data_IF_319923238659
#
_entry.id   IF_319923238659
#
_cell.length_a   1.000
_cell.length_b   1.000
_cell.length_c   1.000
_cell.angle_alpha   90.00
_cell.angle_beta   90.00
_cell.angle_gamma   90.00
#
_symmetry.space_group_name_H-M   'P 1'
#
loop_
_entity.id
_entity.type
_entity.pdbx_description
1 polymer ?
#
# COMPACT_ATOMS: atom_id res chain seq x y z
N UNK A 1 -9.46 -3.70 20.68
CA UNK A 1 -8.69 -3.86 21.75
C UNK A 1 -9.94 -4.41 22.92
N UNK A 2 -9.95 -5.70 23.38
CA UNK A 2 -10.98 -6.19 24.31
C UNK A 2 -10.33 -6.10 25.60
N UNK A 3 -11.20 -5.36 26.49
CA UNK A 3 -10.72 -5.02 27.35
C UNK A 3 -10.85 -6.56 28.45
N UNK A 4 -9.86 -6.91 28.94
CA UNK A 4 -9.67 -8.02 29.80
C UNK A 4 -8.83 -8.76 30.16
N UNK A 5 -8.23 -10.00 30.52
CA UNK A 5 -7.28 -11.06 31.05
C UNK A 5 -7.24 -11.77 29.85
N UNK A 6 -5.97 -11.60 29.55
CA UNK A 6 -5.34 -12.28 28.25
C UNK A 6 -5.10 -14.04 29.13
N UNK A 7 -6.20 -15.22 28.85
CA UNK A 7 -5.45 -16.27 28.48
C UNK A 7 -4.34 -17.12 27.99
N UNK A 8 -3.52 -17.41 28.46
CA UNK A 8 -2.16 -18.25 27.56
C UNK A 8 -2.43 -19.69 27.91
N UNK A 9 -2.51 -20.36 26.70
CA UNK A 9 -2.48 -21.77 26.54
C UNK A 9 -1.20 -22.59 26.90
N UNK A 10 -1.21 -23.31 28.30
CA UNK A 10 -0.09 -23.77 28.92
C UNK A 10 0.77 -24.90 27.45
N UNK A 11 0.02 -25.50 26.88
CA UNK A 11 0.72 -26.21 25.24
C UNK A 11 1.80 -25.23 24.67
N UNK A 12 0.89 -23.75 24.77
CA UNK A 12 2.05 -23.04 23.27
C UNK A 12 2.97 -22.18 24.45
N UNK A 13 2.80 -21.94 25.85
CA UNK A 13 3.67 -20.84 26.51
C UNK A 13 4.48 -21.67 27.79
N UNK A 14 4.01 -22.63 27.48
CA UNK A 14 4.80 -23.63 28.84
C UNK A 14 6.34 -22.84 28.91
N UNK A 15 7.19 -22.84 28.07
CA UNK A 15 8.64 -22.05 28.37
C UNK A 15 8.59 -20.66 28.71
N UNK A 16 7.84 -19.86 28.71
CA UNK A 16 7.82 -18.40 29.04
C UNK A 16 7.16 -18.55 29.92
N UNK A 17 6.67 -19.40 30.83
CA UNK A 17 6.24 -19.15 32.46
C UNK A 17 7.23 -18.21 33.35
N UNK A 18 6.80 -17.11 33.93
CA UNK A 18 7.80 -16.75 34.87
C UNK A 18 8.57 -15.78 33.55
N UNK A 19 8.90 -15.65 32.27
CA UNK A 19 9.53 -14.57 31.72
C UNK A 19 8.49 -13.95 31.39
N UNK A 20 9.21 -12.39 30.64
CA UNK A 20 8.42 -11.23 30.37
C UNK A 20 7.67 -11.91 28.94
N UNK A 21 6.36 -11.99 29.07
CA UNK A 21 5.73 -12.40 28.16
C UNK A 21 6.08 -11.31 26.49
N UNK A 22 5.97 -10.19 27.10
CA UNK A 22 6.29 -9.04 25.84
C UNK A 22 7.67 -9.11 25.66
N UNK A 23 8.36 -9.58 25.66
CA UNK A 23 9.66 -9.56 25.23
C UNK A 23 9.60 -9.83 23.79
N UNK A 24 8.90 -9.11 22.74
CA UNK A 24 8.37 -8.79 21.30
C UNK A 24 10.21 -8.68 21.33
N UNK A 25 10.56 -8.75 19.86
CA UNK A 25 11.66 -7.81 19.18
C UNK A 25 10.73 -6.47 19.05
N UNK A 26 11.27 -5.75 20.04
CA UNK A 26 10.52 -4.16 19.94
C UNK A 26 11.09 -3.12 19.14
N UNK A 27 11.10 -3.58 18.05
CA UNK A 27 12.04 -2.15 16.98
C UNK A 27 11.33 -0.90 17.25
N UNK A 28 12.38 -0.28 17.80
CA UNK A 28 12.15 1.17 17.75
C UNK A 28 11.85 1.79 17.02
N UNK A 29 10.37 2.47 17.40
CA UNK A 29 9.83 3.02 16.46
C UNK A 29 9.60 4.48 16.68
N UNK A 30 9.90 5.67 15.65
CA UNK A 30 10.11 6.71 16.07
C UNK A 30 8.65 7.62 15.40
N UNK A 31 7.86 7.86 16.01
CA UNK A 31 6.37 8.69 15.30
C UNK A 31 7.35 10.32 15.09
N UNK A 32 6.76 10.59 13.80
CA UNK A 32 7.29 12.16 13.12
C UNK A 32 6.07 12.59 12.64
N UNK A 33 5.88 13.94 13.24
CA UNK A 33 5.02 14.93 12.79
C UNK A 33 5.73 15.69 11.41
N UNK A 34 4.91 15.07 10.18
CA UNK A 34 5.47 15.97 9.03
C UNK A 34 4.78 17.22 8.96
N UNK A 35 5.43 17.67 8.27
CA UNK A 35 4.89 19.48 7.98
C UNK A 35 4.29 19.16 6.66
N UNK A 36 3.13 20.06 6.08
CA UNK A 36 2.16 19.74 5.01
C UNK A 36 2.68 19.83 3.48
N UNK A 37 3.97 20.79 3.65
CA UNK A 37 5.14 21.16 2.88
C UNK A 37 6.24 20.11 2.48
N UNK A 38 6.22 19.13 3.19
CA UNK A 38 7.50 18.20 3.04
C UNK A 38 6.30 16.67 2.74
N UNK A 39 5.54 16.69 1.79
CA UNK A 39 5.17 15.38 1.62
C UNK A 39 6.51 14.16 0.85
N UNK A 40 7.40 14.74 0.45
CA UNK A 40 8.22 13.73 0.18
C UNK A 40 8.98 13.01 1.39
N UNK A 41 8.81 12.95 2.52
CA UNK A 41 9.43 12.59 4.12
C UNK A 41 8.48 11.89 4.15
N UNK A 42 7.21 11.45 3.94
CA UNK A 42 5.62 10.62 4.65
C UNK A 42 6.37 8.80 4.48
N UNK A 43 7.71 8.89 4.43
CA UNK A 43 8.04 7.77 3.80
C UNK A 43 9.72 7.67 4.57
N UNK A 44 9.71 6.26 5.12
CA UNK A 44 11.12 6.06 5.80
C UNK A 44 12.37 6.46 4.85
N UNK A 45 12.12 6.74 3.71
CA UNK A 45 13.23 6.97 2.73
C UNK A 45 13.78 8.40 2.53
N UNK A 46 12.10 9.15 2.14
CA UNK A 46 12.81 10.41 2.18
C UNK A 46 13.58 11.07 3.88
N UNK A 47 12.72 10.41 4.82
CA UNK A 47 13.22 10.80 5.89
C UNK A 47 14.92 10.60 6.10
N UNK A 48 15.12 9.54 5.79
CA UNK A 48 16.41 9.17 5.56
C UNK A 48 17.12 9.99 4.17
N UNK A 49 16.85 10.66 3.58
CA UNK A 49 17.22 11.37 2.26
C UNK A 49 17.89 12.70 3.41
N UNK A 50 16.66 13.05 4.12
CA UNK A 50 16.58 14.42 4.64
C UNK A 50 17.78 14.59 5.95
N UNK A 51 17.69 13.23 6.64
CA UNK A 51 18.69 12.87 7.53
C UNK A 51 19.97 12.85 7.01
N UNK A 52 19.88 12.53 5.89
CA UNK A 52 21.99 12.29 4.70
C UNK A 52 21.97 13.78 4.73
N UNK A 53 20.69 14.51 3.98
CA UNK A 53 21.59 15.64 3.77
C UNK A 53 21.70 17.19 5.00
N UNK A 54 21.52 16.13 6.43
CA UNK A 54 21.49 17.20 7.51
C UNK A 54 22.79 16.44 8.03
N UNK A 55 23.57 16.00 7.46
CA UNK A 55 24.85 15.39 8.11
C UNK A 55 24.91 14.08 8.82
N UNK A 56 23.57 13.72 9.48
CA UNK A 56 23.91 12.67 10.30
C UNK A 56 24.18 11.01 9.63
N UNK A 57 23.69 11.03 8.58
CA UNK A 57 24.85 9.82 8.27
C UNK A 57 24.30 9.89 6.35
N UNK A 58 24.44 8.33 5.78
CA UNK A 58 24.63 8.45 4.47
C UNK A 58 23.54 7.88 3.80
N UNK A 59 22.82 8.11 2.99
CA UNK A 59 21.72 7.70 2.20
C UNK A 59 22.25 6.11 1.56
N UNK A 60 21.66 5.39 2.02
CA UNK A 60 22.50 3.96 0.91
C UNK A 60 21.45 3.82 -0.66
N UNK A 61 22.49 3.33 -1.19
CA UNK A 61 21.90 3.40 -2.40
C UNK A 61 20.61 2.14 -2.22
N UNK A 62 19.47 2.09 -3.20
CA UNK A 62 18.22 1.10 -3.75
C UNK A 62 18.80 0.34 -4.10
N UNK A 63 19.33 -1.35 -3.92
CA UNK A 63 19.59 -2.18 -4.75
C UNK A 63 18.41 -3.04 -5.03
N UNK A 64 18.05 -2.72 -6.82
CA UNK A 64 17.14 -3.28 -7.05
C UNK A 64 17.42 -4.66 -7.75
N UNK A 65 16.88 -5.69 -7.79
CA UNK A 65 17.44 -7.00 -8.35
C UNK A 65 16.78 -6.86 -9.86
N UNK A 66 17.21 -7.35 -10.68
CA UNK A 66 17.14 -7.07 -12.44
C UNK A 66 16.06 -8.18 -12.37
N UNK A 67 14.79 -7.26 -12.25
CA UNK A 67 13.77 -8.64 -12.79
C UNK A 67 13.63 -8.47 -14.22
N UNK A 68 13.33 -9.69 -14.50
CA UNK A 68 13.02 -10.11 -16.32
C UNK A 68 11.45 -10.33 -16.22
N UNK A 69 11.48 -9.28 -17.57
CA UNK A 69 10.10 -9.00 -17.79
C UNK A 69 10.39 -10.34 -18.64
N UNK A 70 9.38 -10.67 -18.27
CA UNK A 70 8.62 -12.36 -19.69
C UNK A 70 7.26 -12.07 -19.74
N UNK A 71 6.79 -11.76 -21.09
CA UNK A 71 5.86 -12.12 -22.01
C UNK A 71 5.58 -10.47 -21.96
N UNK A 72 4.09 -10.48 -22.72
CA UNK A 72 3.27 -9.15 -23.06
C UNK A 72 2.09 -8.35 -22.15
N UNK A 73 2.29 -7.88 -21.66
CA UNK A 73 1.02 -7.03 -21.16
C UNK A 73 -0.23 -7.32 -21.64
N UNK A 74 -1.08 -7.72 -21.32
CA UNK A 74 -2.61 -8.67 -21.87
C UNK A 74 -3.39 -7.30 -21.39
N UNK A 75 -3.69 -6.96 -20.53
CA UNK A 75 -4.83 -5.95 -20.19
C UNK A 75 -3.90 -4.65 -20.59
N UNK A 76 -4.78 -3.79 -21.47
CA UNK A 76 -4.88 -2.47 -22.11
C UNK A 76 -4.83 -1.77 -21.07
N UNK A 77 -4.13 -0.43 -20.74
CA UNK A 77 -4.29 1.01 -19.73
C UNK A 77 -3.56 1.76 -20.60
N UNK A 78 -4.98 2.72 -20.77
CA UNK A 78 -5.06 4.47 -21.01
C UNK A 78 -5.60 5.21 -20.07
N UNK A 79 -5.21 6.42 -20.57
CA UNK A 79 -5.84 8.12 -19.97
C UNK A 79 -6.23 8.73 -20.83
N UNK A 80 -7.34 9.17 -20.79
CA UNK A 80 -8.49 9.59 -21.53
C UNK A 80 -8.17 11.29 -21.47
N UNK A 81 -7.90 12.21 -22.50
CA UNK A 81 -7.44 13.13 -22.92
C UNK A 81 -8.62 14.21 -22.18
N UNK A 82 -8.93 14.13 -21.15
CA UNK A 82 -9.84 15.56 -20.55
C UNK A 82 -9.11 17.04 -20.18
N UNK A 83 -10.10 17.84 -19.84
CA UNK A 83 -9.73 18.93 -19.59
C UNK A 83 -9.42 18.90 -17.96
N UNK A 84 -8.54 19.30 -17.25
CA UNK A 84 -8.68 19.42 -15.98
C UNK A 84 -8.16 17.58 -15.07
N UNK A 85 -7.04 16.88 -16.51
CA UNK A 85 -6.81 15.53 -15.63
C UNK A 85 -6.31 15.91 -14.97
N UNK A 86 -6.43 15.17 -13.65
CA UNK A 86 -5.82 15.16 -12.55
C UNK A 86 -4.66 13.59 -12.76
N UNK A 87 -4.53 13.06 -13.75
CA UNK A 87 -3.15 11.63 -14.00
C UNK A 87 -2.90 12.09 -15.04
N UNK A 88 -1.17 12.43 -15.39
CA UNK A 88 -0.68 12.85 -16.83
C UNK A 88 0.31 11.56 -16.72
N UNK A 89 0.32 10.65 -16.26
CA UNK A 89 1.17 8.85 -16.17
C UNK A 89 0.40 8.55 -15.51
N UNK A 90 0.64 7.13 -15.34
CA UNK A 90 0.09 6.05 -14.95
C UNK A 90 0.80 5.03 -15.50
N UNK A 91 1.72 4.39 -14.28
CA UNK A 91 2.26 2.62 -14.57
C UNK A 91 1.61 1.39 -14.46
N UNK A 92 2.05 0.51 -14.83
CA UNK A 92 1.34 -0.63 -14.56
C UNK A 92 2.27 -1.56 -15.23
N UNK A 93 2.35 -2.53 -13.75
CA UNK A 93 2.80 -4.31 -14.17
C UNK A 93 1.77 -5.10 -13.95
N UNK A 94 1.67 -6.40 -15.05
CA UNK A 94 1.15 -7.62 -14.65
C UNK A 94 1.84 -8.36 -14.08
N UNK A 95 1.51 -9.14 -13.09
CA UNK A 95 2.55 -9.94 -12.24
C UNK A 95 1.10 -11.54 -12.23
N UNK A 96 2.08 -12.07 -13.00
CA UNK A 96 1.40 -13.87 -13.06
C UNK A 96 2.09 -14.62 -12.31
N UNK A 97 0.87 -15.87 -11.64
CA UNK A 97 1.54 -16.94 -10.84
C UNK A 97 1.77 -16.29 -9.14
N UNK A 98 0.41 -15.16 -9.47
CA UNK A 98 0.70 -14.77 -7.52
C UNK A 98 -0.35 -15.55 -7.39
N UNK A 99 -0.20 -15.85 -6.04
CA UNK A 99 -0.88 -16.48 -5.03
C UNK A 99 -1.09 -15.96 -3.99
N UNK A 100 -2.41 -14.76 -3.50
CA UNK A 100 -2.86 -14.04 -2.48
C UNK A 100 -2.72 -14.73 -0.83
N UNK A 101 -1.44 -14.91 -0.71
CA UNK A 101 -1.66 -15.71 0.89
C UNK A 101 -1.40 -14.87 1.89
N UNK A 102 -1.03 -15.51 3.30
CA UNK A 102 -0.89 -14.52 3.98
C UNK A 102 0.25 -14.04 4.25
N UNK A 103 0.90 -12.77 4.48
CA UNK A 103 2.21 -12.51 4.84
C UNK A 103 3.14 -12.99 5.44
N UNK A 104 4.57 -12.95 4.56
CA UNK A 104 5.77 -14.22 5.07
C UNK A 104 6.34 -12.95 6.91
N UNK A 105 6.71 -13.51 7.54
CA UNK A 105 7.12 -13.14 9.03
C UNK A 105 7.20 -11.76 9.41
N UNK A 106 8.68 -12.08 8.14
CA UNK A 106 8.87 -10.09 8.39
C UNK A 106 8.46 -9.02 8.20
N UNK A 107 7.27 -9.52 7.37
CA UNK A 107 6.57 -8.35 6.45
C UNK A 107 5.38 -8.13 7.46
N UNK A 108 4.82 -9.35 8.30
CA UNK A 108 3.98 -8.99 9.30
C UNK A 108 4.65 -7.89 10.67
N UNK A 109 5.66 -8.44 10.88
CA UNK A 109 6.78 -7.75 11.98
C UNK A 109 6.22 -6.33 11.48
N UNK A 110 6.95 -6.18 10.69
CA UNK A 110 7.75 -4.60 9.77
C UNK A 110 5.80 -4.16 10.30
N UNK A 111 4.59 -4.45 9.57
CA UNK A 111 3.36 -3.74 9.63
C UNK A 111 2.35 -4.02 10.93
N UNK A 112 2.98 -4.59 11.47
CA UNK A 112 2.41 -4.85 13.14
C UNK A 112 3.38 -3.13 14.00
N UNK A 113 4.83 -3.25 13.82
CA UNK A 113 5.41 -2.27 14.42
C UNK A 113 5.50 -1.19 14.17
N UNK A 114 4.98 -0.82 12.42
CA UNK A 114 3.87 0.75 12.37
C UNK A 114 2.50 0.76 13.12
N UNK A 115 2.25 -0.13 13.70
CA UNK A 115 0.70 -0.19 14.30
C UNK A 115 -0.63 -0.87 13.24
N UNK A 116 0.17 -0.84 12.39
CA UNK A 116 -0.90 -1.39 11.21
C UNK A 116 -0.79 -2.96 11.31
N UNK A 117 -2.39 -3.27 10.80
CA UNK A 117 -2.74 -4.91 11.14
C UNK A 117 -2.42 -5.54 9.58
N UNK A 118 -1.64 -6.62 9.77
CA UNK A 118 -1.46 -7.87 8.82
C UNK A 118 -2.55 -7.88 7.90
N UNK A 119 -2.64 -8.01 6.78
CA UNK A 119 -4.18 -8.58 6.04
C UNK A 119 -3.91 -9.52 5.06
N UNK A 120 -3.14 -9.42 4.02
CA UNK A 120 -2.60 -10.43 3.07
C UNK A 120 -1.67 -9.98 2.49
N UNK A 121 -0.84 -10.85 1.80
CA UNK A 121 0.57 -10.59 0.89
C UNK A 121 0.46 -9.61 0.13
N UNK A 122 -0.78 -9.56 -0.75
CA UNK A 122 -0.34 -8.32 -2.01
C UNK A 122 -0.84 -6.94 -1.52
N UNK A 123 -1.89 -6.94 -0.29
CA UNK A 123 -2.01 -5.70 0.33
C UNK A 123 -0.91 -5.27 1.33
N UNK A 124 -0.25 -6.04 2.08
CA UNK A 124 0.95 -5.82 3.05
C UNK A 124 2.26 -5.39 2.60
N UNK A 125 2.23 -6.06 1.34
CA UNK A 125 3.16 -5.30 0.38
C UNK A 125 3.11 -3.76 -0.42
N UNK A 126 2.20 -3.76 -0.58
CA UNK A 126 1.68 -2.07 -1.26
C UNK A 126 1.80 -0.66 -0.11
N UNK A 127 1.43 -1.68 1.24
CA UNK A 127 1.50 -0.81 2.24
C UNK A 127 2.88 -0.67 2.97
N UNK A 128 3.65 -1.54 3.12
CA UNK A 128 5.12 -1.70 2.72
C UNK A 128 5.65 -0.55 2.15
N UNK A 129 5.52 -0.91 0.75
CA UNK A 129 6.20 -0.10 0.09
C UNK A 129 5.97 1.17 -0.12
N UNK A 130 4.44 1.74 0.24
CA UNK A 130 4.09 3.58 0.91
C UNK A 130 4.95 3.66 1.69
N UNK A 131 5.36 2.84 2.99
CA UNK A 131 5.79 3.54 4.09
C UNK A 131 7.23 3.97 3.83
N UNK A 132 7.59 2.66 2.87
CA UNK A 132 8.93 3.27 2.73
C UNK A 132 9.16 3.70 1.45
N UNK A 133 8.84 3.77 0.53
CA UNK A 133 9.14 4.54 -0.59
C UNK A 133 8.31 5.97 -0.76
N UNK A 134 7.38 5.94 0.35
CA UNK A 134 6.12 7.12 0.13
C UNK A 134 5.27 7.04 -1.11
N UNK A 135 5.37 5.50 -1.88
CA UNK A 135 4.32 5.53 -2.88
C UNK A 135 3.43 4.25 -3.08
N UNK A 136 2.54 5.00 -2.69
CA UNK A 136 1.04 4.13 -2.56
C UNK A 136 0.82 3.21 -3.91
N UNK A 137 0.62 2.13 -3.97
CA UNK A 137 0.24 1.32 -5.02
C UNK A 137 -1.30 1.15 -5.47
N UNK A 138 -1.55 0.70 -6.67
CA UNK A 138 -3.24 -0.17 -6.39
C UNK A 138 -2.51 -1.77 -7.20
N UNK A 139 -3.13 -2.62 -6.52
CA UNK A 139 -3.21 -3.93 -6.91
C UNK A 139 -4.80 -4.47 -7.17
N UNK A 140 -4.70 -4.88 -8.36
CA UNK A 140 -6.22 -5.29 -8.69
C UNK A 140 -5.97 -6.90 -9.58
N UNK A 141 -6.90 -7.52 -9.16
CA UNK A 141 -7.21 -8.99 -9.56
C UNK A 141 -7.34 -8.73 -11.14
N UNK A 142 -5.91 -9.36 -11.72
CA UNK A 142 -6.17 -8.91 -13.32
C UNK A 142 -7.10 -10.10 -13.97
N UNK A 143 -7.47 -11.21 -13.37
CA UNK A 143 -9.00 -12.10 -14.22
C UNK A 143 -10.59 -11.43 -13.63
N UNK A 144 -10.53 -10.28 -12.98
CA UNK A 144 -11.84 -9.64 -12.62
C UNK A 144 -11.87 -7.99 -13.60
N UNK A 145 -10.88 -7.39 -14.10
CA UNK A 145 -10.57 -6.38 -14.67
C UNK A 145 -11.52 -6.48 -16.37
N UNK A 146 -11.98 -5.93 -16.94
CA UNK A 146 -12.86 -6.35 -17.90
C UNK A 146 -12.25 -5.25 -19.08
N UNK A 147 -11.51 -5.92 -19.86
CA UNK A 147 -10.20 -5.89 -20.76
C UNK A 147 -9.20 -5.02 -20.82
N UNK A 148 -9.88 -3.31 -20.03
CA UNK A 148 -8.72 -2.84 -19.78
C UNK A 148 -8.70 -1.44 -19.37
N UNK A 149 -7.83 -1.01 -18.18
CA UNK A 149 -7.71 -0.14 -17.18
C UNK A 149 -7.92 0.91 -17.66
N UNK A 150 -8.47 1.95 -17.85
CA UNK A 150 -8.73 3.28 -17.68
C UNK A 150 -8.88 4.33 -16.65
N UNK A 151 -7.71 5.40 -16.70
CA UNK A 151 -6.85 6.31 -16.08
C UNK A 151 -8.34 7.48 -16.64
N UNK A 152 -9.20 8.17 -16.13
CA UNK A 152 -10.44 9.07 -17.05
C UNK A 152 -11.02 10.43 -15.36
N UNK A 153 -11.41 11.32 -15.95
CA UNK A 153 -12.43 12.07 -15.27
C UNK A 153 -13.30 10.89 -14.28
N UNK A 154 -14.15 10.98 -12.91
CA UNK A 154 -15.68 10.31 -13.02
C UNK A 154 -16.88 11.22 -13.95
N UNK A 155 -17.35 10.62 -13.97
CA UNK A 155 -19.13 11.27 -14.50
C UNK A 155 -19.81 11.71 -13.30
N UNK A 156 -20.45 12.66 -13.65
CA UNK A 156 -21.37 13.38 -12.60
C UNK A 156 -22.34 12.43 -12.00
N UNK A 157 -22.18 12.56 -11.05
CA UNK A 157 -23.44 11.50 -10.13
C UNK A 157 -23.12 9.73 -10.54
N UNK A 158 -21.72 9.16 -11.08
CA UNK A 158 -21.49 8.16 -11.02
C UNK A 158 -21.10 7.39 -9.40
N UNK A 159 -21.42 6.15 -9.35
CA UNK A 159 -21.47 5.70 -7.62
C UNK A 159 -19.72 4.86 -7.92
N UNK A 160 -19.42 4.66 -7.00
CA UNK A 160 -18.27 3.73 -6.47
C UNK A 160 -18.61 3.25 -4.94
N UNK A 161 -18.48 2.13 -5.27
CA UNK A 161 -18.33 1.45 -3.84
C UNK A 161 -16.93 1.36 -2.89
N UNK A 162 -16.43 1.64 -1.87
CA UNK A 162 -14.94 1.71 -1.44
C UNK A 162 -14.90 0.66 -0.70
N UNK A 163 -13.95 0.37 -0.02
CA UNK A 163 -13.38 -0.79 0.62
C UNK A 163 -13.60 -0.30 2.03
N UNK A 164 -14.71 0.87 2.29
CA UNK A 164 -15.10 0.66 3.93
C UNK A 164 -16.63 0.75 3.19
N UNK A 165 -17.18 -0.41 2.53
CA UNK A 165 -18.39 -0.65 1.69
C UNK A 165 -19.51 0.33 1.80
N UNK A 166 -19.56 1.04 1.87
CA UNK A 166 -19.58 3.01 1.22
C UNK A 166 -19.81 3.06 -0.26
N UNK A 167 -21.25 3.41 -0.23
CA UNK A 167 -21.09 3.70 -1.59
C UNK A 167 -20.82 5.49 -1.66
N UNK A 168 -19.73 6.11 -2.50
CA UNK A 168 -20.10 7.51 -2.71
C UNK A 168 -20.16 7.26 -3.91
N UNK A 169 -20.80 9.03 -4.40
CA UNK A 169 -21.37 10.04 -5.45
C UNK A 169 -20.19 10.33 -5.78
N UNK A 170 -20.05 10.35 -6.94
CA UNK A 170 -18.78 10.99 -7.53
C UNK A 170 -19.39 12.54 -8.10
N UNK A 171 -17.91 13.45 -8.20
CA UNK A 171 -18.62 14.82 -8.89
C UNK A 171 -17.65 14.15 -10.78
N UNK A 172 -18.19 14.97 -11.34
CA UNK A 172 -17.54 14.85 -12.52
C UNK A 172 -16.09 15.24 -12.74
N UNK A 173 -15.23 15.84 -11.88
CA UNK A 173 -13.98 16.13 -12.11
C UNK A 173 -12.73 15.23 -11.17
N UNK A 174 -13.30 14.35 -10.23
CA UNK A 174 -12.45 13.34 -9.61
C UNK A 174 -11.86 12.49 -10.75
N UNK A 175 -10.26 12.39 -10.29
CA UNK A 175 -9.80 11.29 -10.93
C UNK A 175 -9.92 9.67 -10.91
N UNK A 176 -10.53 9.14 -11.71
CA UNK A 176 -10.77 7.24 -10.86
C UNK A 176 -9.82 6.66 -12.14
N UNK A 177 -9.50 5.78 -11.34
CA UNK A 177 -9.49 4.46 -12.40
C UNK A 177 -9.93 3.29 -12.39
N UNK A 178 -10.68 3.30 -13.75
CA UNK A 178 -11.88 2.38 -14.14
C UNK A 178 -11.86 1.16 -15.39
N UNK A 179 -12.61 0.37 -15.28
CA UNK A 179 -12.77 -0.42 -16.29
C UNK A 179 -13.95 -0.38 -17.16
N UNK A 180 -14.70 -1.44 -17.96
CA UNK A 180 -15.81 -1.07 -18.70
C UNK A 180 -16.73 -1.45 -17.95
N UNK A 181 -16.47 -2.20 -16.82
CA UNK A 181 -17.52 -2.57 -15.55
C UNK A 181 -18.13 -1.09 -14.93
N UNK A 182 -17.24 -0.24 -15.08
CA UNK A 182 -17.37 1.12 -13.78
C UNK A 182 -16.13 1.46 -13.37
N UNK A 183 -16.27 2.11 -12.39
CA UNK A 183 -14.76 2.94 -11.28
C UNK A 183 -14.66 1.64 -10.68
N UNK A 184 -13.50 1.12 -10.01
CA UNK A 184 -12.15 0.76 -9.38
C UNK A 184 -11.69 1.46 -8.54
N UNK A 185 -11.30 2.44 -8.52
CA UNK A 185 -10.87 3.30 -7.29
C UNK A 185 -10.25 4.79 -7.94
N UNK A 186 -10.41 5.67 -6.59
CA UNK A 186 -10.12 6.76 -6.94
C UNK A 186 -8.66 7.17 -6.91
N UNK A 187 -8.08 7.96 -7.88
CA UNK A 187 -6.61 8.46 -8.62
C UNK A 187 -6.22 9.18 -7.00
N UNK A 188 -5.44 8.82 -6.48
CA UNK A 188 -4.60 9.78 -5.11
C UNK A 188 -5.27 9.60 -4.09
N UNK A 189 -6.19 8.82 -3.68
CA UNK A 189 -7.15 8.37 -2.58
C UNK A 189 -6.67 7.06 -2.26
N UNK A 190 -6.62 6.55 -0.96
CA UNK A 190 -6.02 4.89 -0.59
C UNK A 190 -7.35 4.89 0.57
#
# INVERSE_FOLDING_TARGET
ESEGITELTTSKYSDKIGKNFFQSNTEKVVDLSITPNRPDCLGVRGIARDLAAAGVGKLKKISLKNIKKNGSQKIKVSITKDKNQGCTVFGSCLIEGVTNKESPQWLKEKIISLGQKPISAVVDITNYVMLDLNRPLHAYDADKIDKEIIVRNSKKGETFEALDNKEYKLDGDMCVISDKSGVLGLGGII
#
